data_IF_251039560450
#
_entry.id   IF_251039560450
#
_cell.length_a   1.000
_cell.length_b   1.000
_cell.length_c   1.000
_cell.angle_alpha   90.00
_cell.angle_beta   90.00
_cell.angle_gamma   90.00
#
_symmetry.space_group_name_H-M   'P 1'
#
loop_
_entity.id
_entity.type
_entity.pdbx_description
1 polymer ?
#
# COMPACT_ATOMS: atom_id res chain seq x y z
N UNK A 1 13.24 -35.42 38.80
CA UNK A 1 11.82 -35.10 37.97
C UNK A 1 12.06 -33.93 37.09
N UNK A 2 11.73 -34.41 36.06
CA UNK A 2 12.16 -34.00 34.96
C UNK A 2 11.66 -33.05 34.56
N UNK A 3 13.03 -31.79 34.13
CA UNK A 3 12.89 -30.58 33.37
C UNK A 3 11.83 -30.82 32.08
N UNK A 4 10.68 -30.08 32.28
CA UNK A 4 9.80 -29.88 30.51
C UNK A 4 10.57 -28.74 29.54
N UNK A 5 11.60 -29.54 28.79
CA UNK A 5 11.96 -28.56 27.92
C UNK A 5 11.19 -28.07 26.90
N UNK A 6 10.24 -26.89 26.96
CA UNK A 6 9.17 -26.31 26.23
C UNK A 6 9.36 -26.51 24.65
N UNK A 7 9.77 -26.92 23.48
CA UNK A 7 10.15 -26.75 22.48
C UNK A 7 9.89 -25.57 21.14
N UNK A 8 9.36 -24.80 21.71
CA UNK A 8 8.70 -23.67 21.26
C UNK A 8 9.94 -22.13 21.51
N UNK A 9 10.65 -22.11 21.83
CA UNK A 9 11.16 -20.97 21.52
C UNK A 9 13.05 -21.36 21.76
N UNK A 10 13.22 -22.11 20.78
CA UNK A 10 14.47 -22.05 20.04
C UNK A 10 15.11 -20.89 19.66
N UNK A 11 16.05 -20.00 19.58
CA UNK A 11 16.82 -19.01 19.41
C UNK A 11 16.52 -19.10 17.42
N UNK A 12 17.22 -20.33 16.89
CA UNK A 12 17.33 -20.84 15.95
C UNK A 12 16.01 -20.56 15.15
N UNK A 13 15.11 -21.35 15.75
CA UNK A 13 13.61 -20.85 14.59
C UNK A 13 13.44 -19.69 14.65
N UNK A 14 13.65 -18.66 15.67
CA UNK A 14 12.95 -17.54 15.49
C UNK A 14 14.35 -16.55 14.47
N UNK A 15 15.55 -17.17 14.55
CA UNK A 15 16.28 -16.13 13.70
C UNK A 15 16.00 -16.97 11.97
N UNK A 16 15.94 -18.33 12.08
CA UNK A 16 15.38 -18.40 10.50
C UNK A 16 14.50 -18.31 10.14
N UNK A 17 12.90 -17.99 10.39
CA UNK A 17 11.84 -17.42 10.56
C UNK A 17 11.86 -15.93 10.00
N UNK A 18 13.29 -15.24 10.96
CA UNK A 18 13.51 -13.56 10.43
C UNK A 18 14.16 -13.73 9.54
N UNK A 19 15.11 -14.75 8.95
CA UNK A 19 16.18 -14.93 7.90
C UNK A 19 14.93 -14.84 6.38
N UNK A 20 14.00 -16.19 6.71
CA UNK A 20 12.84 -16.30 5.58
C UNK A 20 11.97 -15.13 5.38
N UNK A 21 11.81 -14.40 6.39
CA UNK A 21 10.62 -13.36 6.38
C UNK A 21 11.25 -11.82 6.01
N UNK A 22 13.06 -11.42 6.11
CA UNK A 22 13.72 -10.66 5.87
C UNK A 22 14.03 -10.68 4.60
N UNK A 23 14.64 -12.08 3.79
CA UNK A 23 14.58 -12.29 2.42
C UNK A 23 13.57 -12.14 1.47
N UNK A 24 12.09 -12.18 2.29
CA UNK A 24 10.72 -11.82 1.74
C UNK A 24 10.56 -10.33 1.53
N UNK A 25 11.21 -9.58 2.74
CA UNK A 25 10.61 -8.23 2.57
C UNK A 25 11.75 -6.95 1.68
N UNK A 26 12.75 -7.73 1.52
CA UNK A 26 13.82 -6.92 0.83
C UNK A 26 13.56 -7.06 -0.77
N UNK A 27 12.83 -8.34 -1.18
CA UNK A 27 12.29 -8.02 -2.34
C UNK A 27 11.70 -7.13 -2.67
N UNK A 28 10.88 -6.51 -1.51
CA UNK A 28 9.94 -5.12 -1.80
C UNK A 28 10.32 -3.96 -1.25
N UNK A 29 11.75 -3.82 -1.05
CA UNK A 29 12.23 -2.88 -0.24
C UNK A 29 12.00 -1.90 -0.50
N UNK A 30 11.85 -1.53 -2.22
CA UNK A 30 11.60 -0.26 -2.83
C UNK A 30 10.58 0.45 -2.99
N UNK A 31 9.02 -0.45 -2.23
CA UNK A 31 7.57 -0.69 -2.81
C UNK A 31 7.50 0.43 -1.36
N UNK A 32 7.79 1.61 -1.41
CA UNK A 32 6.75 2.45 -0.81
C UNK A 32 5.62 2.74 -1.09
N UNK A 33 4.52 2.95 0.02
CA UNK A 33 2.93 3.47 -0.07
C UNK A 33 2.98 4.37 -1.08
N UNK A 34 1.77 4.12 -1.95
CA UNK A 34 1.23 5.28 -2.64
C UNK A 34 0.61 6.10 -1.98
N UNK A 35 1.87 7.30 -1.46
CA UNK A 35 1.82 8.75 -0.78
C UNK A 35 2.52 9.61 -0.61
N UNK A 36 1.89 10.70 -1.98
CA UNK A 36 2.79 12.15 -1.58
C UNK A 36 2.31 12.65 -1.27
N UNK A 37 2.48 14.63 -1.34
CA UNK A 37 2.26 15.36 -1.03
C UNK A 37 0.42 15.84 -1.72
N UNK A 38 -0.37 15.58 -0.70
CA UNK A 38 -1.74 15.74 -0.92
C UNK A 38 -2.28 16.99 -1.45
N UNK A 39 -3.03 17.01 -2.55
CA UNK A 39 -3.56 17.70 -3.57
C UNK A 39 -5.08 17.64 -3.38
N UNK A 40 -5.46 19.52 -2.77
CA UNK A 40 -6.52 20.01 -3.42
C UNK A 40 -7.14 19.80 -5.07
N UNK A 41 -8.55 20.10 -4.80
CA UNK A 41 -9.23 19.45 -6.24
C UNK A 41 -8.53 20.41 -7.30
N UNK A 42 -8.15 21.41 -7.24
CA UNK A 42 -7.76 22.41 -8.35
C UNK A 42 -6.02 21.95 -8.91
N UNK A 43 -5.27 21.36 -7.56
CA UNK A 43 -4.09 21.12 -7.55
C UNK A 43 -4.24 19.17 -8.59
N UNK A 44 -4.92 19.03 -8.08
CA UNK A 44 -5.29 17.28 -9.07
C UNK A 44 -6.09 17.89 -10.66
N UNK A 45 -6.56 18.37 -10.87
CA UNK A 45 -7.16 19.28 -12.45
C UNK A 45 -5.89 19.52 -12.87
N UNK A 46 -4.96 20.40 -12.39
CA UNK A 46 -3.57 20.68 -13.15
C UNK A 46 -2.75 19.24 -13.17
N UNK A 47 -2.55 18.16 -12.50
CA UNK A 47 -1.97 17.72 -12.21
C UNK A 47 -2.47 16.59 -13.20
N UNK A 48 -3.55 16.22 -13.49
CA UNK A 48 -4.17 15.63 -14.43
C UNK A 48 -4.05 15.72 -16.05
N UNK A 49 -3.77 17.02 -16.05
CA UNK A 49 -3.35 17.95 -17.54
C UNK A 49 -1.87 17.35 -17.04
N UNK A 50 -0.93 18.18 -16.52
CA UNK A 50 0.52 17.45 -16.82
C UNK A 50 0.59 16.10 -17.17
N UNK A 51 0.11 15.25 -16.46
CA UNK A 51 0.02 13.77 -16.99
C UNK A 51 -1.05 13.20 -17.48
N UNK A 52 -1.68 13.82 -18.25
CA UNK A 52 -2.31 13.61 -20.04
C UNK A 52 -0.93 14.25 -20.95
N UNK A 53 -0.26 15.26 -20.50
CA UNK A 53 0.98 15.68 -21.94
C UNK A 53 1.78 15.01 -21.61
N UNK A 54 2.42 13.94 -20.80
CA UNK A 54 3.64 12.86 -20.69
C UNK A 54 3.03 11.63 -20.74
N UNK A 55 1.99 10.97 -20.92
CA UNK A 55 1.24 9.87 -21.53
C UNK A 55 1.42 9.98 -22.86
N UNK A 56 2.67 8.84 -23.24
CA UNK A 56 3.09 8.25 -24.55
C UNK A 56 2.53 6.66 -24.37
N UNK A 57 1.21 6.53 -25.36
CA UNK A 57 1.09 5.59 -25.48
C UNK A 57 1.57 4.64 -26.71
N UNK A 58 1.53 3.43 -26.58
CA UNK A 58 2.19 2.13 -27.39
C UNK A 58 1.40 1.87 -28.26
N UNK A 59 1.61 1.79 -29.42
CA UNK A 59 0.66 1.72 -30.81
C UNK A 59 0.43 -0.46 -30.49
N UNK A 60 0.99 -0.63 -30.07
CA UNK A 60 0.81 -2.30 -29.78
C UNK A 60 0.39 -3.03 -28.73
N UNK A 61 -0.39 -3.44 -28.59
CA UNK A 61 -1.42 -4.16 -27.45
C UNK A 61 -0.03 -4.94 -26.74
N UNK A 62 -0.24 -4.33 -25.33
CA UNK A 62 0.31 -4.65 -23.87
C UNK A 62 0.33 -5.92 -23.48
N UNK A 63 0.80 -6.51 -22.90
CA UNK A 63 0.57 -8.31 -22.22
C UNK A 63 -0.15 -8.05 -21.15
N UNK A 64 -0.77 -8.95 -20.61
CA UNK A 64 -1.62 -8.88 -19.39
C UNK A 64 -0.80 -8.67 -18.06
N UNK A 65 -0.54 -7.67 -17.49
CA UNK A 65 0.57 -7.21 -16.30
C UNK A 65 -0.77 -7.20 -15.14
N UNK A 66 -1.62 -7.01 -15.49
CA UNK A 66 -2.98 -6.66 -14.41
C UNK A 66 -3.06 -7.82 -13.25
N UNK A 67 -3.49 -8.83 -14.21
CA UNK A 67 -4.00 -9.87 -13.27
C UNK A 67 -2.45 -10.92 -12.26
N UNK A 68 -1.65 -11.10 -13.16
CA UNK A 68 -0.19 -11.52 -12.19
C UNK A 68 0.13 -10.60 -10.86
N UNK A 69 0.04 -9.38 -11.20
CA UNK A 69 0.61 -8.10 -10.22
C UNK A 69 -0.91 -8.30 -9.08
N UNK A 70 -2.26 -8.58 -9.80
CA UNK A 70 -2.94 -8.83 -8.72
C UNK A 70 -2.76 -10.31 -7.38
N UNK A 71 -2.55 -11.15 -8.59
CA UNK A 71 -2.37 -12.74 -7.64
C UNK A 71 -0.84 -12.62 -6.86
N UNK A 72 0.11 -11.58 -7.22
CA UNK A 72 1.45 -10.88 -6.42
C UNK A 72 0.81 -10.37 -5.33
N UNK A 73 -0.10 -9.42 -5.26
CA UNK A 73 -0.45 -8.62 -4.19
C UNK A 73 -1.48 -9.03 -3.56
N UNK A 74 -2.01 -10.23 -3.71
CA UNK A 74 -3.21 -11.49 -3.15
C UNK A 74 -1.84 -11.98 -2.26
N UNK A 75 -0.99 -13.03 -2.58
CA UNK A 75 -0.03 -13.39 -1.80
C UNK A 75 0.66 -12.58 -0.60
N UNK A 76 0.88 -11.03 -1.12
CA UNK A 76 1.84 -10.80 -0.11
C UNK A 76 0.90 -10.48 1.36
N UNK A 77 -0.11 -9.96 0.84
CA UNK A 77 -1.38 -9.37 1.65
C UNK A 77 -1.42 -10.76 2.57
N UNK A 78 -1.61 -11.94 2.24
CA UNK A 78 -2.24 -13.36 2.93
C UNK A 78 -0.49 -13.50 4.36
N UNK A 79 0.44 -13.35 3.29
CA UNK A 79 1.37 -13.29 4.30
C UNK A 79 1.80 -12.37 5.17
N UNK A 80 1.24 -11.31 4.81
CA UNK A 80 1.23 -10.39 6.36
C UNK A 80 0.36 -10.39 6.91
N UNK A 81 -0.95 -10.90 7.00
CA UNK A 81 -1.99 -11.04 7.65
C UNK A 81 -1.59 -12.39 8.91
N UNK A 82 -0.71 -13.74 7.83
CA UNK A 82 -0.35 -14.52 8.87
C UNK A 82 0.60 -14.28 9.66
N UNK A 83 1.78 -13.30 9.62
CA UNK A 83 3.01 -12.74 10.34
C UNK A 83 2.15 -12.20 11.41
N UNK A 84 1.12 -11.07 11.13
CA UNK A 84 0.26 -10.15 12.33
C UNK A 84 -0.70 -11.26 13.40
N UNK A 85 -1.17 -12.23 13.08
CA UNK A 85 -1.71 -12.91 13.33
C UNK A 85 -1.08 -14.39 14.46
N UNK A 86 0.13 -14.36 14.11
CA UNK A 86 1.26 -14.46 14.74
C UNK A 86 1.59 -14.45 15.59
N UNK A 87 1.70 -13.03 15.59
CA UNK A 87 1.73 -11.68 16.28
C UNK A 87 0.64 -11.45 17.85
N UNK A 88 -0.18 -11.97 17.20
CA UNK A 88 -1.74 -11.78 18.03
C UNK A 88 -1.40 -12.81 18.98
N UNK A 89 -1.51 -14.42 18.28
CA UNK A 89 -1.32 -15.37 19.00
C UNK A 89 -0.24 -15.61 19.92
N UNK A 90 0.67 -14.72 19.66
CA UNK A 90 1.98 -14.95 20.82
C UNK A 90 1.61 -13.77 21.71
N UNK A 91 0.97 -13.29 22.17
CA UNK A 91 0.30 -11.99 22.87
C UNK A 91 1.32 -10.94 23.14
N UNK A 92 2.10 -10.83 21.85
CA UNK A 92 2.77 -9.53 21.53
C UNK A 92 1.89 -8.42 21.40
N UNK A 93 2.51 -6.99 22.01
CA UNK A 93 1.86 -5.70 21.76
C UNK A 93 1.55 -5.53 20.53
N UNK A 94 0.52 -5.19 19.30
CA UNK A 94 0.35 -4.62 17.88
C UNK A 94 0.35 -3.39 18.07
N UNK A 95 0.57 -3.15 16.92
CA UNK A 95 -0.18 -1.53 16.52
C UNK A 95 -1.04 -1.29 15.98
N UNK A 96 -1.72 -0.10 16.33
CA UNK A 96 -2.67 0.46 15.81
C UNK A 96 -3.20 0.19 14.49
N UNK A 97 -2.17 0.54 13.63
CA UNK A 97 -2.36 -0.02 11.78
C UNK A 97 -2.14 -1.66 12.20
N UNK A 98 -1.86 -2.21 12.40
CA UNK A 98 -1.78 -3.76 12.82
C UNK A 98 -3.21 -4.15 13.14
N UNK A 99 -3.59 -3.78 13.88
CA UNK A 99 -4.93 -4.26 14.41
C UNK A 99 -6.27 -3.36 13.09
N UNK A 100 -6.30 -2.58 12.72
CA UNK A 100 -7.06 -2.09 12.11
C UNK A 100 -7.27 -2.35 10.79
N UNK A 101 -5.76 -2.97 10.13
CA UNK A 101 -5.52 -4.13 8.80
C UNK A 101 -6.28 -5.49 9.15
N UNK A 102 -5.98 -5.75 10.13
CA UNK A 102 -6.58 -7.33 10.77
C UNK A 102 -7.84 -6.99 10.68
N UNK A 103 -8.44 -6.22 11.08
CA UNK A 103 -10.04 -5.78 11.53
C UNK A 103 -10.72 -5.77 9.93
N UNK A 104 -10.26 -5.12 9.11
CA UNK A 104 -10.81 -4.95 8.25
C UNK A 104 -10.02 -6.29 7.07
N UNK A 105 -9.36 -7.20 7.18
CA UNK A 105 -8.60 -7.97 6.31
C UNK A 105 -9.88 -8.70 5.54
N UNK A 106 -11.01 -9.06 5.63
CA UNK A 106 -12.03 -9.79 4.95
C UNK A 106 -12.64 -9.29 3.75
N UNK A 107 -12.47 -7.97 3.93
CA UNK A 107 -13.33 -6.72 3.17
C UNK A 107 -12.20 -6.71 2.05
N UNK A 108 -10.79 -6.50 2.55
CA UNK A 108 -9.66 -6.73 1.08
C UNK A 108 -9.62 -8.39 0.62
N UNK A 109 -9.92 -8.99 1.32
CA UNK A 109 -10.63 -10.56 0.61
C UNK A 109 -11.62 -10.07 -0.52
N UNK A 110 -12.78 -9.87 -0.34
CA UNK A 110 -13.75 -9.74 -0.90
C UNK A 110 -13.47 -8.91 -2.04
N UNK A 111 -12.71 -8.07 -2.20
CA UNK A 111 -12.21 -7.12 -2.94
C UNK A 111 -11.14 -7.63 -4.21
N UNK A 112 -10.41 -8.32 -3.36
CA UNK A 112 -9.73 -9.42 -4.60
C UNK A 112 -10.49 -10.27 -4.95
N UNK A 113 -11.37 -10.76 -4.67
CA UNK A 113 -12.16 -11.95 -4.89
C UNK A 113 -13.01 -11.20 -6.40
N UNK A 114 -13.52 -9.63 -5.89
CA UNK A 114 -14.32 -9.11 -6.91
C UNK A 114 -13.55 -8.77 -7.95
N UNK A 115 -12.24 -8.62 -7.85
CA UNK A 115 -11.41 -7.58 -8.88
C UNK A 115 -10.98 -8.68 -9.99
N UNK A 116 -10.80 -10.26 -9.26
CA UNK A 116 -10.44 -11.58 -10.29
C UNK A 116 -11.71 -11.83 -11.07
N UNK A 117 -13.12 -11.99 -10.42
CA UNK A 117 -14.58 -11.77 -10.91
C UNK A 117 -14.40 -11.24 -12.06
N UNK A 118 -14.10 -9.49 -12.03
CA UNK A 118 -15.25 -8.18 -13.14
C UNK A 118 -13.46 -8.05 -13.85
N UNK A 119 -12.39 -8.93 -13.75
CA UNK A 119 -11.20 -8.77 -14.86
C UNK A 119 -11.21 -10.12 -15.51
N UNK A 120 -11.70 -10.05 -16.63
CA UNK A 120 -11.67 -10.98 -18.02
C UNK A 120 -10.09 -10.90 -18.21
N UNK A 121 -9.65 -12.14 -18.22
CA UNK A 121 -8.25 -12.52 -19.21
C UNK A 121 -8.54 -12.11 -20.45
N UNK A 122 -7.75 -10.97 -20.79
CA UNK A 122 -6.74 -10.47 -21.71
C UNK A 122 -7.47 -8.86 -22.39
N UNK A 123 -8.65 -8.53 -21.40
CA UNK A 123 -9.23 -7.17 -20.89
C UNK A 123 -8.08 -6.29 -21.09
N UNK A 124 -7.59 -6.26 -19.79
CA UNK A 124 -5.93 -5.51 -19.95
C UNK A 124 -5.33 -5.43 -21.16
N UNK A 125 -5.27 -6.41 -22.34
CA UNK A 125 -4.54 -6.36 -23.40
C UNK A 125 -5.22 -5.09 -24.62
N UNK A 126 -6.27 -5.46 -24.05
CA UNK A 126 -7.36 -4.80 -25.24
C UNK A 126 -7.53 -2.63 -25.24
N UNK A 127 -6.77 -2.46 -23.42
CA UNK A 127 -6.61 -1.32 -23.48
C UNK A 127 -5.10 -0.30 -23.66
N UNK A 128 -5.47 0.75 -23.68
CA UNK A 128 -4.01 1.40 -24.53
C UNK A 128 -3.08 1.47 -23.39
N UNK A 129 -1.85 1.19 -23.84
CA UNK A 129 -0.44 0.70 -22.56
C UNK A 129 0.32 1.75 -22.58
N UNK A 130 1.15 2.08 -21.73
CA UNK A 130 2.00 3.45 -21.89
C UNK A 130 3.15 2.74 -22.33
N UNK A 131 3.95 3.79 -23.61
CA UNK A 131 5.27 3.51 -24.40
C UNK A 131 6.18 3.21 -23.25
N UNK A 132 6.80 4.14 -22.40
CA UNK A 132 7.90 5.04 -21.79
C UNK A 132 7.05 4.87 -19.92
N UNK A 133 8.00 4.90 -19.41
CA UNK A 133 8.15 5.79 -17.96
C UNK A 133 8.02 3.78 -17.05
N UNK A 134 7.91 4.02 -15.62
CA UNK A 134 7.94 3.51 -14.72
C UNK A 134 6.74 2.40 -14.78
N UNK A 135 5.59 2.68 -15.04
CA UNK A 135 4.57 1.45 -15.83
C UNK A 135 4.43 1.51 -17.35
N UNK A 136 5.76 1.50 -17.81
CA UNK A 136 5.72 1.16 -19.33
C UNK A 136 5.37 -0.71 -19.38
N UNK A 137 4.53 -0.33 -20.30
CA UNK A 137 3.84 -1.92 -21.01
C UNK A 137 2.48 -2.33 -19.47
N UNK A 138 1.99 -1.33 -18.79
CA UNK A 138 0.63 -1.21 -18.15
C UNK A 138 -0.27 -0.04 -18.82
N UNK A 139 -1.65 -0.61 -18.79
CA UNK A 139 -2.87 0.34 -18.95
C UNK A 139 -2.71 2.05 -18.24
N UNK A 140 -2.43 2.63 -19.48
CA UNK A 140 -2.43 4.07 -18.97
C UNK A 140 -3.68 4.30 -17.58
N UNK A 141 -4.75 3.88 -18.00
CA UNK A 141 -5.77 3.89 -16.90
C UNK A 141 -5.28 3.52 -15.83
N UNK A 142 -4.38 2.60 -15.15
CA UNK A 142 -4.01 1.95 -14.42
C UNK A 142 -2.87 3.31 -13.65
N UNK A 143 -2.01 3.97 -14.73
CA UNK A 143 -1.08 5.04 -14.10
C UNK A 143 -2.52 6.21 -13.68
N UNK A 144 -3.33 6.58 -14.28
CA UNK A 144 -4.23 7.48 -13.86
C UNK A 144 -5.09 7.13 -12.54
N UNK A 145 -5.03 6.26 -11.93
CA UNK A 145 -6.01 5.69 -11.02
C UNK A 145 -4.86 5.56 -9.88
N UNK A 146 -3.43 5.11 -10.18
CA UNK A 146 -2.61 5.52 -9.11
C UNK A 146 -2.29 6.57 -8.61
N UNK A 147 -1.86 7.46 -9.89
CA UNK A 147 -1.77 8.93 -9.47
C UNK A 147 -2.72 9.59 -8.87
N UNK A 148 -3.80 9.12 -9.24
CA UNK A 148 -4.73 9.48 -7.96
C UNK A 148 -5.13 9.39 -6.42
N UNK A 149 -4.49 8.09 -6.50
CA UNK A 149 -4.31 7.54 -4.85
C UNK A 149 -3.28 8.22 -4.53
N UNK A 150 -2.04 8.03 -5.28
CA UNK A 150 -0.95 8.72 -4.62
C UNK A 150 -1.20 10.05 -3.95
N UNK A 151 -2.12 11.19 -4.78
CA UNK A 151 -2.39 12.60 -4.05
C UNK A 151 -3.70 12.44 -3.45
N UNK A 152 -4.18 11.62 -2.90
CA UNK A 152 -5.26 11.65 -2.26
C UNK A 152 -5.19 10.79 -1.33
N UNK A 153 -3.94 9.99 -1.06
CA UNK A 153 -4.10 9.02 0.05
C UNK A 153 -4.75 7.54 0.40
N UNK A 154 -5.30 7.65 -0.79
CA UNK A 154 -6.62 6.36 -1.35
C UNK A 154 -7.70 6.68 -1.09
N UNK A 155 -8.10 8.58 -0.18
CA UNK A 155 -9.13 8.80 -0.83
C UNK A 155 -10.04 8.96 -1.90
N UNK A 156 -10.74 8.11 -2.01
CA UNK A 156 -11.65 8.76 -3.71
C UNK A 156 -12.85 8.56 -3.66
N UNK A 157 -13.44 9.61 -4.18
CA UNK A 157 -14.53 10.16 -4.34
C UNK A 157 -15.12 10.28 -5.58
N UNK A 158 -16.36 10.58 -5.87
CA UNK A 158 -16.97 10.50 -7.28
C UNK A 158 -16.64 11.90 -8.02
N UNK A 159 -16.78 13.13 -7.30
CA UNK A 159 -16.11 14.49 -7.50
C UNK A 159 -14.86 14.80 -7.59
N UNK A 160 -14.23 14.19 -7.07
CA UNK A 160 -12.76 13.96 -7.56
C UNK A 160 -12.07 13.08 -8.74
N UNK A 161 -12.31 12.02 -8.48
CA UNK A 161 -12.46 11.17 -9.33
C UNK A 161 -12.86 11.71 -11.08
N UNK A 162 -14.12 12.23 -11.17
CA UNK A 162 -14.83 13.13 -12.20
C UNK A 162 -14.33 14.16 -12.84
N UNK A 163 -13.58 15.19 -11.65
CA UNK A 163 -12.56 16.35 -11.99
C UNK A 163 -11.39 15.96 -12.87
N UNK A 164 -10.87 14.96 -12.48
CA UNK A 164 -9.32 14.28 -12.60
C UNK A 164 -9.75 13.90 -13.76
N UNK A 165 -10.84 12.96 -14.25
CA UNK A 165 -10.53 12.17 -16.05
C UNK A 165 -11.40 13.43 -16.63
N UNK A 166 -12.02 14.35 -16.10
CA UNK A 166 -12.76 15.44 -17.60
C UNK A 166 -11.27 16.56 -17.14
N UNK A 167 -10.26 16.24 -16.71
CA UNK A 167 -9.07 17.29 -16.67
C UNK A 167 -8.41 16.77 -17.53
N UNK A 168 -7.95 15.44 -17.38
CA UNK A 168 -7.28 14.28 -17.89
C UNK A 168 -7.53 14.72 -19.59
N UNK A 169 -9.22 14.77 -20.03
CA UNK A 169 -9.01 14.53 -21.31
C UNK A 169 -9.80 15.74 -21.82
N UNK A 170 -9.27 16.86 -21.30
CA UNK A 170 -8.94 18.29 -21.77
C UNK A 170 -7.89 18.27 -23.08
N UNK A 171 -6.92 17.15 -22.65
CA UNK A 171 -5.03 17.31 -23.31
C UNK A 171 -5.44 15.55 -24.14
N UNK A 172 -5.97 14.69 -23.95
CA UNK A 172 -5.86 13.43 -23.88
C UNK A 172 -7.01 12.36 -23.83
N UNK A 173 -7.69 12.25 -25.06
CA UNK A 173 -9.20 11.54 -25.00
C UNK A 173 -8.83 10.20 -24.39
N UNK A 174 -9.85 9.71 -23.36
CA UNK A 174 -9.98 8.64 -23.14
C UNK A 174 -10.81 7.62 -24.09
N UNK A 175 -10.92 5.93 -24.64
CA UNK A 175 -11.65 5.34 -24.84
C UNK A 175 -12.78 4.80 -24.17
N UNK A 176 -13.68 4.43 -24.74
CA UNK A 176 -14.50 4.03 -23.82
C UNK A 176 -14.27 3.22 -23.17
N UNK A 177 -13.71 2.15 -23.81
CA UNK A 177 -12.84 0.80 -22.83
C UNK A 177 -12.20 1.21 -21.58
N UNK A 178 -11.00 2.49 -21.97
CA UNK A 178 -10.76 3.06 -20.74
C UNK A 178 -11.94 3.52 -19.12
N UNK A 179 -12.30 4.31 -20.05
CA UNK A 179 -13.69 4.79 -19.26
C UNK A 179 -14.83 3.80 -18.30
N UNK A 180 -14.75 2.42 -19.33
CA UNK A 180 -15.29 1.55 -18.34
C UNK A 180 -14.26 0.69 -17.87
N UNK A 181 -13.14 0.86 -18.10
CA UNK A 181 -12.27 0.11 -17.15
C UNK A 181 -11.89 0.90 -15.74
N UNK A 182 -12.16 2.12 -15.45
CA UNK A 182 -12.09 2.83 -14.34
C UNK A 182 -12.25 2.40 -12.79
N UNK A 183 -13.62 1.99 -12.87
CA UNK A 183 -14.14 1.21 -11.96
C UNK A 183 -13.31 -0.10 -11.41
N UNK A 184 -12.62 -1.07 -12.21
CA UNK A 184 -11.58 -2.10 -11.84
C UNK A 184 -10.38 -1.58 -11.57
N UNK A 185 -9.95 -0.91 -12.54
CA UNK A 185 -8.68 -0.12 -12.73
C UNK A 185 -7.91 0.55 -10.85
N UNK A 186 -9.35 1.39 -10.78
CA UNK A 186 -8.99 1.46 -9.48
C UNK A 186 -9.02 0.76 -8.19
N UNK A 187 -10.02 -0.37 -8.28
CA UNK A 187 -10.18 -1.29 -7.35
C UNK A 187 -8.33 -1.61 -7.37
N UNK A 188 -8.18 -2.23 -8.26
CA UNK A 188 -6.67 -3.15 -8.41
C UNK A 188 -5.39 -2.06 -8.06
N UNK A 189 -5.89 -0.61 -8.04
CA UNK A 189 -4.58 0.43 -7.32
C UNK A 189 -5.01 0.41 -5.92
N UNK A 190 -6.28 0.44 -5.62
CA UNK A 190 -6.30 0.69 -3.94
C UNK A 190 -5.93 -0.55 -3.43
N UNK A 191 -6.21 -2.14 -4.30
CA UNK A 191 -5.44 -3.44 -3.91
C UNK A 191 -3.94 -3.43 -3.77
N UNK A 192 -3.22 -2.16 -4.77
CA UNK A 192 -1.80 -2.62 -4.70
C UNK A 192 -1.43 -1.38 -3.15
N UNK A 193 -1.74 -0.66 -3.17
CA UNK A 193 -1.52 0.66 -2.30
C UNK A 193 -1.77 -0.23 -0.70
N UNK A 194 -2.68 -0.97 -0.56
CA UNK A 194 -2.93 -1.74 0.87
C UNK A 194 -1.96 -2.74 0.89
N UNK A 195 -1.78 -3.50 -0.30
CA UNK A 195 -0.46 -4.15 -0.15
C UNK A 195 0.84 -3.70 0.39
N UNK A 196 1.53 -2.23 -0.12
CA UNK A 196 2.58 -1.38 -0.04
C UNK A 196 2.24 -1.27 1.56
N UNK A 197 1.37 -0.73 2.19
CA UNK A 197 1.23 0.08 3.33
C UNK A 197 1.10 -1.48 4.48
N UNK A 198 0.50 -2.81 4.23
CA UNK A 198 0.88 -3.86 4.31
C UNK A 198 2.07 -4.50 4.28
N UNK A 199 3.18 -4.08 3.57
CA UNK A 199 4.85 -5.10 3.39
C UNK A 199 5.29 -3.48 4.43
N UNK A 200 4.94 -2.19 4.65
CA UNK A 200 5.71 -1.42 5.55
C UNK A 200 5.29 -1.60 6.95
N UNK A 201 3.92 -2.02 7.22
CA UNK A 201 3.56 -2.40 8.47
C UNK A 201 4.13 -4.14 9.06
N UNK A 202 4.44 -4.95 8.03
CA UNK A 202 5.22 -5.87 8.35
C UNK A 202 6.73 -5.76 8.82
N UNK A 203 6.89 -4.56 8.33
CA UNK A 203 8.59 -4.33 8.14
C UNK A 203 8.97 -4.02 9.59
N UNK A 204 7.97 -2.70 9.90
CA UNK A 204 7.65 -2.75 11.54
C UNK A 204 7.51 -3.43 12.46
N UNK A 205 6.86 -4.53 11.73
CA UNK A 205 6.29 -5.75 12.54
C UNK A 205 7.98 -6.31 13.28
N UNK A 206 8.44 -6.98 11.58
CA UNK A 206 9.88 -7.86 12.27
C UNK A 206 10.99 -6.61 12.88
N UNK A 207 11.14 -5.51 12.31
CA UNK A 207 11.56 -4.78 13.49
C UNK A 207 11.49 -4.42 14.92
N UNK A 208 10.11 -4.34 15.28
CA UNK A 208 9.93 -4.35 16.45
C UNK A 208 10.09 -6.07 17.38
N UNK A 209 9.47 -6.85 16.74
CA UNK A 209 10.05 -7.86 17.23
C UNK A 209 11.38 -8.30 17.37
N UNK A 210 12.57 -7.70 16.52
CA UNK A 210 13.78 -7.93 17.20
C UNK A 210 14.49 -6.97 18.32
N UNK A 211 13.75 -5.57 17.80
CA UNK A 211 13.97 -4.87 19.34
C UNK A 211 13.82 -5.39 20.59
N UNK A 212 12.03 -6.00 20.43
CA UNK A 212 11.61 -7.28 21.50
C UNK A 212 12.84 -8.25 21.91
N UNK A 213 13.23 -9.01 21.10
CA UNK A 213 14.16 -10.03 21.19
C UNK A 213 15.77 -9.45 21.96
N UNK A 214 16.35 -8.73 21.49
CA UNK A 214 17.20 -7.93 21.90
C UNK A 214 17.33 -7.43 23.92
N UNK A 215 15.97 -6.12 24.03
CA UNK A 215 15.48 -5.98 25.34
C UNK A 215 15.57 -7.20 25.64
N UNK A 216 14.90 -8.49 25.44
CA UNK A 216 15.14 -9.25 26.38
C UNK A 216 15.84 -10.06 26.84
N UNK A 217 17.43 -9.98 25.98
CA UNK A 217 18.45 -10.20 26.74
C UNK A 217 19.33 -9.33 27.44
N UNK A 218 18.76 -8.15 27.05
CA UNK A 218 19.37 -7.30 27.84
C UNK A 218 19.17 -6.72 29.20
N UNK A 219 17.68 -7.10 29.44
CA UNK A 219 16.96 -6.63 30.76
C UNK A 219 17.34 -7.97 31.38
N UNK A 220 17.59 -9.33 30.89
CA UNK A 220 17.98 -10.74 31.61
C UNK A 220 19.44 -10.79 31.97
N UNK A 221 19.98 -9.78 31.28
CA UNK A 221 21.81 -10.09 31.54
C UNK A 221 21.93 -8.85 33.01
N UNK A 222 20.82 -7.89 32.77
CA UNK A 222 20.85 -7.03 34.12
C UNK A 222 20.43 -7.36 34.94
N UNK A 223 19.57 -7.79 35.16
CA UNK A 223 18.72 -9.00 35.97
C UNK A 223 20.08 -10.45 36.40
N UNK A 224 20.58 -10.92 35.87
CA UNK A 224 21.15 -11.83 36.02
C UNK A 224 22.57 -12.21 36.32
N UNK A 225 23.52 -11.62 35.36
CA UNK A 225 24.98 -10.95 34.96
C UNK A 225 25.07 -9.76 34.58
N UNK A 226 25.46 -8.81 35.63
CA UNK A 226 25.36 -7.19 35.05
C UNK A 226 26.58 -7.22 34.43
N UNK A 227 27.54 -8.08 34.51
CA UNK A 227 29.31 -7.34 33.87
C UNK A 227 29.31 -8.60 32.79
N UNK A 228 28.38 -9.12 32.30
CA UNK A 228 28.10 -9.45 30.86
C UNK A 228 27.63 -8.31 29.94
N UNK A 229 27.46 -7.05 30.41
CA UNK A 229 26.69 -6.04 29.48
C UNK A 229 27.18 -5.73 28.54
N UNK A 230 28.25 -5.71 28.70
CA UNK A 230 29.32 -5.55 27.23
C UNK A 230 29.31 -6.52 26.18
N UNK A 231 29.12 -7.95 26.33
CA UNK A 231 29.05 -8.91 25.72
C UNK A 231 27.59 -8.62 25.12
N UNK A 232 26.77 -8.61 25.47
CA UNK A 232 25.72 -8.41 24.91
C UNK A 232 25.14 -7.09 24.07
N UNK A 233 25.82 -5.92 24.25
CA UNK A 233 25.74 -5.00 23.85
C UNK A 233 26.74 -5.32 22.06
N UNK A 234 28.07 -5.94 22.70
CA UNK A 234 28.37 -6.15 21.51
C UNK A 234 27.92 -7.08 20.24
N UNK A 235 27.33 -8.66 20.98
CA UNK A 235 26.60 -9.07 20.57
C UNK A 235 25.45 -8.51 19.56
N UNK A 236 24.67 -7.19 20.32
CA UNK A 236 23.95 -6.56 19.04
C UNK A 236 24.40 -5.80 18.09
N UNK A 237 25.35 -5.32 18.46
CA UNK A 237 25.98 -4.40 17.66
C UNK A 237 26.39 -5.33 16.25
N UNK A 238 27.10 -6.66 16.52
CA UNK A 238 27.45 -7.37 15.50
C UNK A 238 26.26 -8.17 14.67
N UNK A 239 25.30 -7.80 15.39
CA UNK A 239 23.55 -8.51 14.64
C UNK A 239 23.26 -7.39 13.52
N UNK A 240 23.95 -5.99 13.17
CA UNK A 240 23.54 -5.26 12.73
C UNK A 240 22.15 -4.76 12.53
N UNK A 241 21.79 -4.15 13.52
CA UNK A 241 19.85 -3.97 13.69
C UNK A 241 19.94 -2.64 12.73
N UNK A 242 18.66 -2.75 12.09
CA UNK A 242 18.20 -1.66 10.62
C UNK A 242 18.11 -0.49 11.50
N UNK A 243 18.21 0.31 12.38
CA UNK A 243 18.02 1.41 12.88
C UNK A 243 16.78 2.10 12.65
N UNK A 244 16.01 1.09 12.57
CA UNK A 244 14.71 1.87 11.75
C UNK A 244 13.21 2.69 13.09
N UNK A 245 12.39 3.33 12.90
CA UNK A 245 11.88 3.79 14.03
C UNK A 245 10.98 3.24 15.25
N UNK A 246 10.57 1.77 13.96
CA UNK A 246 9.86 1.25 14.80
C UNK A 246 11.12 0.08 15.35
N UNK A 247 12.12 -0.13 15.50
CA UNK A 247 13.28 -0.82 15.89
C UNK A 247 13.83 0.09 17.10
N UNK A 248 14.02 1.48 17.01
CA UNK A 248 14.53 2.20 18.34
C UNK A 248 13.29 2.63 19.38
N UNK A 249 12.05 2.45 19.35
CA UNK A 249 11.06 2.95 19.48
C UNK A 249 10.36 1.83 20.68
N UNK A 250 10.51 0.82 20.24
CA UNK A 250 10.14 -1.00 21.09
C UNK A 250 11.65 -0.83 21.72
N UNK A 251 12.51 -0.97 21.62
CA UNK A 251 13.77 -1.07 22.25
C UNK A 251 13.89 0.32 23.16
N UNK A 252 13.64 1.46 22.99
CA UNK A 252 13.96 2.32 23.87
C UNK A 252 12.45 2.12 25.12
N UNK A 253 11.40 2.02 24.23
CA UNK A 253 9.93 1.79 25.53
C UNK A 253 10.58 1.09 26.43
N UNK A 254 11.51 -0.45 26.03
CA UNK A 254 11.64 -1.34 26.90
C UNK A 254 12.37 -0.99 27.95
N UNK A 255 13.40 -0.46 27.83
CA UNK A 255 14.65 -0.51 28.85
C UNK A 255 14.06 1.12 29.70
N UNK A 256 13.48 2.03 28.89
CA UNK A 256 13.02 2.94 29.83
C UNK A 256 12.52 2.74 31.54
N UNK A 257 12.63 3.22 32.11
CA UNK A 257 12.08 2.78 33.74
C UNK A 257 12.80 1.93 34.44
N UNK A 258 13.83 1.60 34.03
CA UNK A 258 13.89 0.25 34.75
C UNK A 258 15.35 -0.04 35.71
N UNK A 259 16.45 0.27 35.18
CA UNK A 259 17.78 0.30 36.06
C UNK A 259 18.88 1.55 35.40
N UNK A 260 20.19 1.21 35.85
CA UNK A 260 20.75 2.07 35.61
C UNK A 260 21.97 1.65 34.44
N UNK A 261 21.79 0.44 34.83
CA UNK A 261 22.88 -0.76 33.75
C UNK A 261 22.00 -0.60 32.28
N UNK A 262 21.07 -0.62 32.46
CA UNK A 262 20.41 -0.61 31.21
C UNK A 262 20.58 0.85 30.19
N UNK A 263 21.04 1.99 30.74
CA UNK A 263 21.85 2.86 29.91
C UNK A 263 22.85 2.52 28.98
N UNK A 264 23.85 1.56 28.91
CA UNK A 264 24.91 1.38 28.03
C UNK A 264 24.23 1.14 26.33
N UNK A 265 23.20 0.25 26.86
CA UNK A 265 22.51 -0.35 25.59
C UNK A 265 21.72 0.71 24.84
N UNK A 266 21.25 2.20 25.93
CA UNK A 266 20.66 3.25 25.14
C UNK A 266 21.58 3.98 24.17
N UNK A 267 22.99 4.55 25.30
CA UNK A 267 24.31 4.91 25.03
C UNK A 267 24.59 4.32 22.96
N UNK A 268 24.93 3.01 23.39
CA UNK A 268 24.98 2.74 22.06
C UNK A 268 24.26 3.04 20.63
N UNK A 269 22.66 2.76 21.23
CA UNK A 269 21.77 3.41 19.89
C UNK A 269 22.00 4.46 19.62
N UNK A 270 22.34 5.88 20.96
CA UNK A 270 22.38 6.82 20.20
C UNK A 270 23.58 7.56 19.64
N UNK A 271 24.60 6.59 19.79
CA UNK A 271 26.09 6.55 19.01
C UNK A 271 25.35 6.26 17.75
N UNK A 272 25.43 5.44 17.21
CA UNK A 272 24.78 5.00 16.44
C UNK A 272 23.99 6.03 15.48
N UNK A 273 22.53 6.34 16.19
CA UNK A 273 21.87 7.34 15.98
C UNK A 273 22.38 9.04 14.74
N UNK A 274 23.55 8.95 16.03
CA UNK A 274 24.29 10.49 15.90
C UNK A 274 24.92 10.69 14.40
N UNK A 275 25.30 9.46 14.08
CA UNK A 275 26.19 9.08 12.60
C UNK A 275 25.06 9.82 11.44
N UNK A 276 23.69 9.37 11.67
CA UNK A 276 23.05 9.96 10.93
C UNK A 276 22.45 11.50 11.44
N UNK A 277 22.67 11.91 11.87
CA UNK A 277 21.82 13.01 13.15
C UNK A 277 20.90 13.01 13.79
N UNK A 278 20.37 11.79 14.37
CA UNK A 278 19.00 11.79 14.47
C UNK A 278 19.63 11.53 16.27
N UNK A 279 18.20 11.05 17.28
CA UNK A 279 18.27 10.95 18.32
C UNK A 279 16.66 10.10 18.69
N UNK A 280 17.32 9.03 19.58
CA UNK A 280 15.91 8.24 20.07
C UNK A 280 14.78 8.82 20.18
N UNK A 281 14.49 9.97 20.50
CA UNK A 281 12.95 10.54 20.40
C UNK A 281 12.45 11.33 19.50
N UNK A 282 13.43 11.61 18.51
CA UNK A 282 12.86 11.35 16.84
C UNK A 282 12.69 10.91 16.19
N UNK A 283 13.70 9.39 16.54
CA UNK A 283 12.66 8.21 15.88
C UNK A 283 11.51 7.47 16.56
N UNK A 284 11.31 7.76 17.84
CA UNK A 284 9.72 7.47 18.57
C UNK A 284 8.99 8.26 17.84
N UNK A 285 9.31 9.34 17.78
CA UNK A 285 8.25 10.39 17.22
C UNK A 285 7.86 10.32 15.49
N UNK A 286 8.89 9.56 14.74
CA UNK A 286 9.16 9.18 13.44
C UNK A 286 7.76 7.51 13.68
N UNK A 287 8.05 7.06 14.55
CA UNK A 287 7.26 5.98 14.59
C UNK A 287 5.63 6.09 15.08
N UNK A 288 5.26 7.14 15.81
CA UNK A 288 4.20 7.33 16.59
C UNK A 288 3.47 8.18 15.18
N UNK A 289 4.02 8.58 14.23
CA UNK A 289 3.55 9.51 13.01
C UNK A 289 3.35 8.71 12.12
N UNK A 290 4.67 7.78 11.81
CA UNK A 290 4.00 6.22 10.89
C UNK A 290 3.40 5.62 10.96
N UNK A 291 2.86 5.02 12.25
CA UNK A 291 1.79 3.77 12.65
C UNK A 291 0.37 5.23 12.49
N UNK A 292 0.67 6.51 12.91
CA UNK A 292 -0.49 6.99 12.80
C UNK A 292 -1.54 7.47 11.19
N UNK A 293 -0.32 7.68 10.29
CA UNK A 293 -0.16 7.80 8.94
C UNK A 293 -1.16 6.33 8.25
N UNK A 294 -0.71 5.07 8.67
CA UNK A 294 -0.51 3.74 7.63
C UNK A 294 -1.98 3.66 8.58
N UNK A 295 -2.11 3.52 9.40
CA UNK A 295 -4.17 3.56 10.18
C UNK A 295 -5.06 4.21 9.48
N UNK A 296 -4.68 5.69 9.01
CA UNK A 296 -5.26 6.70 8.17
C UNK A 296 -5.57 6.28 6.72
N UNK A 297 -4.68 5.94 6.16
CA UNK A 297 -4.59 5.09 4.92
C UNK A 297 -5.00 3.78 4.74
N UNK A 298 -4.45 2.89 5.71
CA UNK A 298 -6.02 1.48 5.66
C UNK A 298 -7.28 2.45 5.74
N UNK A 299 -7.52 2.78 6.45
CA UNK A 299 -9.47 3.58 6.42
C UNK A 299 -9.87 4.09 5.22
N UNK A 300 -8.47 5.03 4.55
CA UNK A 300 -9.14 5.93 3.22
C UNK A 300 -9.01 4.72 2.09
N UNK A 301 -8.39 3.94 1.94
CA UNK A 301 -8.49 2.53 0.93
C UNK A 301 -9.78 1.88 1.09
N UNK A 302 -10.10 1.50 2.59
CA UNK A 302 -11.10 0.56 2.94
C UNK A 302 -12.53 1.45 2.61
N UNK A 303 -12.27 2.82 2.94
CA UNK A 303 -13.64 3.92 2.87
C UNK A 303 -13.59 3.88 0.83
N UNK A 304 -12.64 3.83 0.49
CA UNK A 304 -12.46 3.94 -1.21
C UNK A 304 -13.56 2.78 -1.90
N UNK A 305 -13.34 1.69 -1.36
CA UNK A 305 -13.94 0.42 -1.68
C UNK A 305 -15.39 0.75 -1.60
N UNK A 306 -16.23 1.00 -0.48
CA UNK A 306 -17.34 1.50 -0.65
C UNK A 306 -17.77 2.51 -1.61
N UNK A 307 -16.84 3.36 -1.99
CA UNK A 307 -17.51 4.25 -3.02
C UNK A 307 -17.46 3.35 -4.62
N UNK A 308 -16.58 2.38 -4.45
CA UNK A 308 -16.01 1.85 -5.68
C UNK A 308 -17.74 0.68 -5.98
N UNK A 309 -18.19 0.43 -4.96
CA UNK A 309 -19.70 0.11 -4.81
C UNK A 309 -20.67 0.16 -5.08
N UNK A 310 -20.92 1.54 -4.69
CA UNK A 310 -21.89 2.47 -4.73
C UNK A 310 -22.44 3.42 -5.67
N UNK A 311 -20.97 3.13 -6.03
CA UNK A 311 -20.67 4.49 -7.69
C UNK A 311 -22.11 4.06 -9.11
N UNK A 312 -22.44 4.77 -9.23
CA UNK A 312 -23.18 4.23 -11.04
C UNK A 312 -22.47 4.52 -12.01
N UNK A 313 -21.87 3.57 -12.25
CA UNK A 313 -20.45 3.49 -13.20
C UNK A 313 -21.02 4.05 -14.53
N UNK A 314 -22.45 3.76 -14.92
CA UNK A 314 -23.15 3.94 -16.12
C UNK A 314 -23.11 5.60 -16.06
N UNK A 315 -23.73 5.89 -15.02
CA UNK A 315 -23.58 7.89 -15.33
C UNK A 315 -22.54 8.09 -15.04
N UNK A 316 -21.24 7.82 -14.30
CA UNK A 316 -20.05 7.88 -14.30
C UNK A 316 -19.56 8.01 -16.06
N UNK A 317 -19.88 7.12 -16.87
CA UNK A 317 -19.26 7.12 -18.38
C UNK A 317 -19.78 8.13 -19.13
N UNK A 318 -21.33 7.74 -18.97
CA UNK A 318 -21.98 8.81 -19.63
C UNK A 318 -21.76 10.23 -19.51
N UNK A 319 -21.09 10.94 -18.75
CA UNK A 319 -20.87 12.09 -17.79
C UNK A 319 -19.44 12.54 -17.70
N UNK A 320 -18.79 11.26 -18.48
CA UNK A 320 -17.25 11.61 -18.80
C UNK A 320 -16.82 11.79 -20.22
N UNK A 321 -17.70 10.53 -20.60
CA UNK A 321 -17.40 10.60 -22.43
C UNK A 321 -17.67 11.37 -23.43
N UNK A 322 -16.58 12.02 -23.97
CA UNK A 322 -16.33 12.90 -25.04
C UNK A 322 -17.27 12.34 -26.63
N UNK A 323 -17.43 11.28 -26.64
CA UNK A 323 -18.70 10.30 -27.65
C UNK A 323 -20.16 10.55 -27.23
N UNK A 324 -20.55 10.49 -25.88
CA UNK A 324 -21.68 10.91 -25.49
C UNK A 324 -21.99 12.28 -25.68
N UNK A 325 -20.77 13.37 -25.04
CA UNK A 325 -21.15 14.36 -25.15
C UNK A 325 -21.71 14.81 -26.77
N UNK A 326 -20.98 14.47 -27.40
CA UNK A 326 -21.02 14.83 -29.32
C UNK A 326 -22.29 14.18 -29.51
N UNK A 327 -22.80 13.10 -28.94
CA UNK A 327 -24.32 12.48 -29.85
C UNK A 327 -25.23 13.15 -28.59
N UNK A 328 -25.04 14.06 -27.46
CA UNK A 328 -26.34 14.53 -27.03
C UNK A 328 -26.31 15.74 -28.07
N UNK A 329 -25.35 16.21 -29.25
CA UNK A 329 -25.41 17.60 -29.94
C UNK A 329 -26.40 17.59 -30.87
N UNK A 330 -26.84 16.03 -30.56
CA UNK A 330 -28.18 15.97 -32.12
C UNK A 330 -29.04 17.09 -31.90
N UNK A 331 -29.41 17.65 -33.33
CA UNK A 331 -30.18 18.83 -33.56
C UNK A 331 -31.36 18.08 -32.98
N UNK A 332 -32.03 16.81 -33.18
CA UNK A 332 -33.72 16.29 -33.00
C UNK A 332 -33.87 16.05 -31.82
N UNK A 333 -32.59 15.75 -30.76
CA UNK A 333 -33.06 15.58 -29.12
C UNK A 333 -33.48 13.60 -29.30
N UNK A 334 -33.20 13.14 -30.28
CA UNK A 334 -33.89 12.17 -30.27
C UNK A 334 -32.64 11.48 -29.18
N UNK A 335 -31.53 10.92 -29.71
CA UNK A 335 -30.20 10.45 -28.88
C UNK A 335 -30.47 10.41 -27.09
N UNK A 336 -30.89 11.86 -26.97
CA UNK A 336 -31.40 11.80 -25.47
C UNK A 336 -32.24 11.21 -24.64
N UNK A 337 -33.14 11.20 -25.36
CA UNK A 337 -34.62 9.95 -25.13
C UNK A 337 -34.30 8.52 -24.70
N UNK A 338 -32.98 7.98 -25.74
CA UNK A 338 -32.98 6.86 -25.94
C UNK A 338 -32.71 5.84 -24.30
N UNK A 339 -33.28 4.70 -24.55
CA UNK A 339 -32.48 4.22 -23.23
C UNK A 339 -30.43 4.00 -23.20
N UNK A 340 -30.34 3.55 -22.26
CA UNK A 340 -29.10 2.83 -21.84
C UNK A 340 -28.22 2.43 -23.02
N UNK A 341 -29.32 1.28 -23.33
CA UNK A 341 -28.16 0.04 -24.12
C UNK A 341 -28.60 1.03 -25.93
N UNK A 342 -29.21 1.33 -26.23
CA UNK A 342 -29.36 2.45 -27.77
C UNK A 342 -28.31 3.07 -27.33
N UNK A 343 -27.76 3.78 -26.51
CA UNK A 343 -27.28 5.36 -26.31
C UNK A 343 -25.94 3.86 -26.81
N UNK A 344 -25.59 3.23 -25.57
CA UNK A 344 -24.39 2.18 -25.16
C UNK A 344 -23.27 1.57 -27.01
N UNK A 345 -24.68 1.36 -27.98
CA UNK A 345 -23.94 0.69 -28.67
C UNK A 345 -24.04 1.95 -29.67
N UNK A 346 -24.57 3.09 -30.05
CA UNK A 346 -24.01 4.23 -30.51
C UNK A 346 -22.75 4.56 -30.30
N UNK A 347 -22.37 5.02 -28.92
CA UNK A 347 -20.92 4.59 -28.40
C UNK A 347 -19.91 4.12 -28.88
N UNK A 348 -20.36 2.70 -28.91
CA UNK A 348 -19.36 1.32 -29.35
C UNK A 348 -19.25 1.78 -30.96
N UNK A 349 -20.24 1.79 -31.81
CA UNK A 349 -20.11 2.04 -32.74
C UNK A 349 -19.04 2.72 -33.29
N UNK A 350 -19.63 4.50 -32.76
CA UNK A 350 -18.47 5.76 -32.85
C UNK A 350 -17.14 5.21 -32.96
N UNK A 351 -16.82 4.50 -31.68
CA UNK A 351 -15.42 3.61 -30.90
C UNK A 351 -14.59 3.51 -31.94
N UNK A 352 -14.92 2.72 -33.09
CA UNK A 352 -14.99 1.85 -34.34
C UNK A 352 -14.39 2.48 -35.33
N UNK A 353 -15.17 3.68 -35.92
CA UNK A 353 -14.51 4.67 -36.86
C UNK A 353 -13.24 5.33 -36.30
#
# INVERSE_FOLDING_TARGET
MILSQNPAHSPSKRLKARLDSDVFLRQYSDEQPLRSELFSTNQLVRHAKALAERHEVDPIPGEDLLLPRLAENEAILLQVNELLMEAVASNLRIAPASVWLLDNFYKIEEQIRMAKRHLPKGYSKELPHMLRGPLAGYPRIYDIAKELILHTDGRVDAESLKRFVDAYQTITVLNLGELWAVAIVLRLALIENLRRISLRIARARIDRNLAGYWADQVILTAETEPKSMIVVVADLARSDPPMSSAFVAEFARRLEGQSQVLTVPLIWIEECLSEKGKTIEQMVQEDMQQETADKVSVGNNIGSFRFLESMDWRKFVEGTSVVEKALNLDPVGTYSQMDFATRDRYRHTVERI
#
